data_IF_979534468524
#
_entry.id   IF_979534468524
#
_cell.length_a   1.000
_cell.length_b   1.000
_cell.length_c   1.000
_cell.angle_alpha   90.00
_cell.angle_beta   90.00
_cell.angle_gamma   90.00
#
_symmetry.space_group_name_H-M   'P 1'
#
loop_
_entity.id
_entity.type
_entity.pdbx_description
1 polymer ?
#
# COMPACT_ATOMS: atom_id res chain seq x y z
N UNK A 1 -10.19 -20.32 24.76
CA UNK A 1 -9.70 -18.71 24.20
C UNK A 1 -7.71 -19.17 24.54
N UNK A 2 -6.94 -19.76 23.77
CA UNK A 2 -5.73 -20.34 24.10
C UNK A 2 -4.82 -19.12 23.70
N UNK A 3 -4.36 -18.13 24.89
CA UNK A 3 -3.48 -16.81 24.72
C UNK A 3 -2.10 -17.59 23.97
N UNK A 4 -2.21 -17.78 23.18
CA UNK A 4 -0.85 -18.35 22.34
C UNK A 4 0.33 -16.93 22.72
N UNK A 5 1.63 -17.11 23.14
CA UNK A 5 2.74 -16.49 23.52
C UNK A 5 2.86 -15.54 22.10
N UNK A 6 2.58 -14.08 22.28
CA UNK A 6 3.14 -13.26 21.26
C UNK A 6 4.46 -13.13 20.88
N UNK A 7 5.14 -13.63 19.71
CA UNK A 7 6.48 -14.44 19.69
C UNK A 7 7.25 -13.12 20.11
N UNK A 8 8.42 -12.78 20.33
CA UNK A 8 9.06 -11.64 20.53
C UNK A 8 9.39 -10.93 19.04
N UNK A 9 9.22 -11.15 17.99
CA UNK A 9 9.97 -10.70 16.65
C UNK A 9 8.28 -10.12 16.52
N UNK A 10 7.26 -10.67 16.76
CA UNK A 10 5.51 -9.77 16.71
C UNK A 10 5.60 -8.99 17.67
N UNK A 11 6.24 -8.87 19.16
CA UNK A 11 6.14 -7.73 19.90
C UNK A 11 7.39 -6.70 19.52
N UNK A 12 8.41 -7.04 18.72
CA UNK A 12 9.59 -6.15 17.97
C UNK A 12 8.84 -5.35 16.75
N UNK A 13 7.75 -5.91 16.13
CA UNK A 13 7.30 -5.30 15.01
C UNK A 13 6.33 -4.26 15.36
N UNK A 14 5.73 -4.61 16.50
CA UNK A 14 4.10 -3.94 16.63
C UNK A 14 4.82 -2.72 17.53
N UNK A 15 5.72 -2.83 18.20
CA UNK A 15 6.36 -1.96 19.15
C UNK A 15 6.85 -0.88 18.16
N UNK A 16 7.48 -1.15 16.98
CA UNK A 16 8.24 -0.47 15.89
C UNK A 16 7.27 0.55 15.20
N UNK A 17 6.10 -0.33 14.62
CA UNK A 17 5.33 0.54 14.36
C UNK A 17 4.55 1.26 15.14
N UNK A 18 4.20 1.37 16.44
CA UNK A 18 3.66 2.44 17.06
C UNK A 18 4.56 3.20 17.68
N UNK A 19 5.81 3.46 17.92
CA UNK A 19 7.12 4.05 17.34
C UNK A 19 6.55 5.11 16.44
N UNK A 20 6.35 4.64 15.49
CA UNK A 20 6.66 5.10 13.76
C UNK A 20 5.25 6.01 14.24
N UNK A 21 4.21 5.88 14.48
CA UNK A 21 2.99 6.42 14.28
C UNK A 21 3.01 7.82 15.01
N UNK A 22 3.47 7.45 16.97
CA UNK A 22 3.93 8.37 17.66
C UNK A 22 4.60 9.43 16.93
N UNK A 23 6.04 9.11 16.11
CA UNK A 23 6.90 9.73 15.59
C UNK A 23 5.97 11.06 14.67
N UNK A 24 5.16 10.02 13.74
CA UNK A 24 4.56 11.17 12.66
C UNK A 24 3.31 11.90 12.87
N UNK A 25 2.69 11.61 14.70
CA UNK A 25 1.62 12.13 15.27
C UNK A 25 2.56 13.54 15.97
N UNK A 26 3.58 13.98 16.54
CA UNK A 26 4.75 14.64 16.91
C UNK A 26 5.19 15.30 16.32
N UNK A 27 5.64 15.13 14.80
CA UNK A 27 5.64 15.85 13.88
C UNK A 27 4.64 17.00 12.76
N UNK A 28 3.73 15.92 12.92
CA UNK A 28 2.20 16.23 12.77
C UNK A 28 1.96 18.41 13.10
N UNK A 29 2.76 17.62 14.92
CA UNK A 29 1.83 18.80 15.73
C UNK A 29 2.84 19.40 16.29
N UNK A 30 3.91 19.39 15.01
CA UNK A 30 4.95 20.48 15.38
C UNK A 30 6.19 20.36 16.51
N UNK A 31 5.94 19.05 17.17
CA UNK A 31 6.63 19.23 18.64
C UNK A 31 8.21 18.89 18.54
N UNK A 32 8.56 18.16 17.08
CA UNK A 32 9.41 18.05 16.44
C UNK A 32 9.61 18.53 15.28
N UNK A 33 11.46 18.82 15.23
CA UNK A 33 11.59 19.62 13.87
C UNK A 33 12.65 19.16 13.16
N UNK A 34 12.81 17.40 12.76
CA UNK A 34 13.45 16.64 12.27
C UNK A 34 12.66 16.98 10.87
N UNK A 35 14.02 16.92 9.82
CA UNK A 35 13.73 16.34 8.13
C UNK A 35 12.47 15.22 8.15
N UNK A 36 11.62 15.25 7.07
CA UNK A 36 10.48 14.19 6.92
C UNK A 36 11.52 13.24 6.35
N UNK A 37 12.41 13.43 5.73
CA UNK A 37 13.33 12.39 5.63
C UNK A 37 13.87 11.26 6.67
N UNK A 38 13.89 11.64 7.90
CA UNK A 38 14.30 11.06 8.87
C UNK A 38 13.27 10.07 9.34
N UNK A 39 12.33 10.54 9.05
CA UNK A 39 10.88 10.03 9.15
C UNK A 39 10.56 8.30 8.21
N UNK A 40 10.42 9.20 6.51
CA UNK A 40 10.40 7.55 5.85
C UNK A 40 11.63 7.31 5.38
N UNK A 41 12.83 7.34 6.08
CA UNK A 41 14.01 6.73 5.54
C UNK A 41 14.17 4.84 6.08
N UNK A 42 13.53 5.02 7.25
CA UNK A 42 13.64 3.20 7.58
C UNK A 42 12.48 2.67 7.07
N UNK A 43 11.49 3.18 6.49
CA UNK A 43 10.15 2.63 5.99
C UNK A 43 10.86 2.55 4.14
N UNK A 44 11.36 3.22 3.47
CA UNK A 44 12.03 3.36 2.43
C UNK A 44 13.31 1.61 2.54
N UNK A 45 13.73 1.52 3.62
CA UNK A 45 15.01 0.94 3.70
C UNK A 45 14.07 -0.54 3.68
N UNK A 46 12.80 -0.55 4.64
CA UNK A 46 12.48 -1.85 4.28
C UNK A 46 11.85 -2.38 3.49
N UNK A 47 10.37 -1.53 2.80
CA UNK A 47 10.06 -1.98 1.34
C UNK A 47 11.54 -2.33 0.35
N UNK A 48 12.97 -1.65 0.57
CA UNK A 48 13.57 -1.98 -0.48
C UNK A 48 14.21 -3.24 0.06
N UNK A 49 14.36 -3.70 1.02
CA UNK A 49 14.60 -4.91 2.07
C UNK A 49 13.55 -6.02 0.99
N UNK A 50 12.26 -5.88 1.87
CA UNK A 50 11.11 -6.41 1.01
C UNK A 50 11.20 -6.75 -0.10
N UNK A 51 11.28 -5.80 -1.13
CA UNK A 51 11.31 -5.89 -2.79
C UNK A 51 12.40 -6.78 -2.71
N UNK A 52 13.88 -6.34 -2.35
CA UNK A 52 14.58 -7.39 -2.80
C UNK A 52 14.81 -8.76 -2.44
N UNK A 53 14.44 -8.94 -1.65
CA UNK A 53 13.91 -10.44 -0.91
C UNK A 53 13.02 -11.16 -1.88
N UNK A 54 11.84 -10.61 -2.13
CA UNK A 54 10.93 -11.30 -3.01
C UNK A 54 11.70 -11.72 -4.24
N UNK A 55 12.44 -10.67 -4.69
CA UNK A 55 13.20 -10.98 -6.18
C UNK A 55 14.29 -12.23 -6.40
N UNK A 56 14.71 -12.80 -5.23
CA UNK A 56 15.91 -13.14 -5.24
C UNK A 56 14.75 -14.74 -4.46
N UNK A 57 13.75 -15.21 -4.25
CA UNK A 57 12.82 -16.36 -4.25
C UNK A 57 12.27 -16.43 -5.63
N UNK A 58 12.72 -17.73 -5.73
CA UNK A 58 12.14 -18.38 -6.94
C UNK A 58 10.40 -18.31 -7.02
N UNK A 59 9.51 -17.80 -7.83
CA UNK A 59 8.43 -18.26 -8.02
C UNK A 59 7.43 -19.60 -7.10
N UNK A 60 6.87 -19.29 -6.36
CA UNK A 60 6.65 -20.62 -5.88
C UNK A 60 5.44 -21.46 -7.20
N UNK A 61 5.91 -22.54 -6.82
CA UNK A 61 5.31 -22.98 -8.14
C UNK A 61 3.86 -23.27 -7.75
N UNK A 62 2.96 -22.83 -8.69
CA UNK A 62 1.58 -22.99 -8.36
C UNK A 62 1.16 -24.56 -8.77
N UNK A 63 -0.08 -25.54 -8.00
CA UNK A 63 -0.43 -26.43 -8.84
C UNK A 63 -0.57 -26.84 -9.80
N UNK A 64 -0.71 -26.21 -10.89
CA UNK A 64 -1.78 -26.00 -12.38
C UNK A 64 -1.13 -26.08 -13.91
N UNK A 65 0.18 -25.29 -13.48
CA UNK A 65 0.97 -25.17 -14.76
C UNK A 65 0.88 -24.11 -15.58
N UNK A 66 -0.08 -22.68 -14.48
CA UNK A 66 -0.28 -21.48 -15.36
C UNK A 66 0.64 -20.60 -15.09
N UNK A 67 1.48 -20.29 -15.72
CA UNK A 67 2.63 -19.51 -15.56
C UNK A 67 2.19 -17.71 -15.55
N UNK A 68 1.92 -17.41 -14.12
CA UNK A 68 1.65 -16.25 -14.26
C UNK A 68 2.15 -15.43 -13.55
N UNK A 69 3.71 -15.00 -14.37
CA UNK A 69 4.84 -14.25 -13.51
C UNK A 69 3.39 -13.46 -12.54
N UNK A 70 4.44 -12.90 -11.10
CA UNK A 70 3.46 -12.44 -10.31
C UNK A 70 3.96 -10.41 -10.46
N UNK A 71 3.51 -10.24 -11.66
CA UNK A 71 3.81 -9.01 -12.18
C UNK A 71 3.14 -7.64 -11.32
N UNK A 72 1.95 -7.99 -10.43
CA UNK A 72 1.14 -6.97 -9.65
C UNK A 72 2.22 -6.82 -8.10
N UNK A 73 3.20 -8.12 -7.89
CA UNK A 73 3.83 -7.88 -7.20
C UNK A 73 5.24 -7.42 -7.27
N UNK A 74 5.52 -7.13 -8.93
CA UNK A 74 6.81 -6.59 -8.78
C UNK A 74 6.03 -5.21 -9.54
N UNK A 75 5.15 -4.55 -9.41
CA UNK A 75 4.71 -3.48 -9.82
C UNK A 75 4.40 -2.68 -8.81
N UNK A 76 3.78 -3.75 -7.41
CA UNK A 76 2.99 -2.99 -6.24
C UNK A 76 4.17 -1.97 -6.03
N UNK A 77 5.13 -2.68 -5.20
CA UNK A 77 6.77 -2.06 -4.19
C UNK A 77 6.85 -1.06 -4.88
N UNK A 78 7.18 -0.64 -6.38
CA UNK A 78 7.49 0.67 -6.99
C UNK A 78 6.55 1.26 -6.65
N UNK A 79 5.58 1.49 -7.10
CA UNK A 79 4.58 2.44 -6.68
C UNK A 79 4.40 2.52 -5.23
N UNK A 80 4.15 1.81 -4.41
CA UNK A 80 4.25 2.06 -3.16
C UNK A 80 5.81 3.09 -2.58
N UNK A 81 6.73 2.97 -2.80
CA UNK A 81 7.66 3.30 -2.45
C UNK A 81 7.44 4.27 -2.95
N UNK A 82 7.49 4.99 -4.81
CA UNK A 82 6.66 6.49 -5.72
C UNK A 82 5.83 6.82 -4.63
N UNK A 83 4.65 6.71 -3.92
CA UNK A 83 3.65 7.09 -3.33
C UNK A 83 4.55 7.97 -2.17
N UNK A 84 5.43 6.98 -1.32
CA UNK A 84 6.08 7.52 0.13
C UNK A 84 7.42 8.31 -0.65
N UNK A 85 7.73 8.66 -1.46
CA UNK A 85 9.34 9.44 -1.63
C UNK A 85 8.48 10.51 -2.30
N UNK A 86 6.88 10.52 -3.22
CA UNK A 86 5.85 12.00 -3.53
C UNK A 86 6.09 12.51 -2.34
N UNK A 87 5.20 12.09 -1.11
CA UNK A 87 4.45 11.91 -0.09
C UNK A 87 6.09 13.08 0.82
N UNK A 88 6.41 12.41 0.92
CA UNK A 88 8.16 12.74 1.85
C UNK A 88 8.55 13.99 1.43
N UNK A 89 8.67 14.10 -0.11
CA UNK A 89 9.09 15.26 -1.11
C UNK A 89 7.65 16.78 -0.57
N UNK A 90 6.72 16.43 -0.45
CA UNK A 90 5.83 17.30 -0.46
C UNK A 90 5.32 17.67 1.18
N UNK A 91 5.85 16.88 2.29
CA UNK A 91 5.53 17.44 3.35
C UNK A 91 6.39 18.37 3.30
N UNK A 92 7.96 17.30 3.33
CA UNK A 92 9.04 18.63 3.13
C UNK A 92 9.09 20.24 2.84
N UNK A 93 8.49 19.87 1.91
CA UNK A 93 8.19 21.39 1.47
C UNK A 93 7.00 22.14 1.34
N UNK A 94 6.02 21.48 1.99
CA UNK A 94 4.56 22.22 1.96
C UNK A 94 4.68 23.69 3.12
N UNK A 95 5.99 23.37 4.00
CA UNK A 95 5.97 24.63 4.64
C UNK A 95 7.33 25.79 3.99
N UNK A 96 8.02 25.21 3.31
CA UNK A 96 9.31 26.40 2.65
C UNK A 96 9.09 27.02 1.21
N UNK A 97 8.20 26.17 0.25
CA UNK A 97 8.21 26.68 -1.22
C UNK A 97 6.42 26.85 -1.05
N UNK A 98 6.64 27.99 -1.64
CA UNK A 98 4.98 28.13 -2.11
C UNK A 98 4.92 28.89 -3.68
N UNK A 99 4.53 28.01 -4.76
CA UNK A 99 3.79 26.69 -4.63
C UNK A 99 4.59 25.88 -4.40
N UNK A 100 4.26 24.53 -4.01
CA UNK A 100 4.86 23.21 -3.09
C UNK A 100 5.30 22.33 -5.12
N UNK A 101 7.28 22.55 -4.85
CA UNK A 101 7.46 21.70 -6.49
C UNK A 101 6.12 20.58 -6.88
N UNK A 102 5.81 19.64 -5.95
CA UNK A 102 5.04 18.53 -5.45
C UNK A 102 3.04 18.94 -5.67
N UNK A 103 2.41 18.06 -6.08
CA UNK A 103 0.73 18.47 -6.06
C UNK A 103 0.54 17.30 -5.12
N UNK A 104 -0.54 17.84 -4.30
CA UNK A 104 -0.91 16.36 -3.54
C UNK A 104 -1.52 15.71 -4.59
N UNK A 105 -1.83 16.12 -5.58
CA UNK A 105 -2.82 15.45 -6.22
C UNK A 105 -1.75 14.14 -7.06
N UNK A 106 -0.29 14.89 -7.41
CA UNK A 106 0.53 13.68 -7.44
C UNK A 106 0.74 12.65 -6.96
N UNK A 107 1.04 13.17 -5.68
CA UNK A 107 1.07 12.19 -4.84
C UNK A 107 0.18 10.94 -4.68
N UNK A 108 -0.90 11.10 -4.75
CA UNK A 108 -2.07 10.25 -4.71
C UNK A 108 -2.29 9.27 -5.56
N UNK A 109 -1.43 9.75 -7.13
CA UNK A 109 -1.55 9.09 -8.46
C UNK A 109 -0.84 7.76 -8.42
N UNK A 110 0.43 7.75 -7.66
CA UNK A 110 1.19 6.12 -7.19
C UNK A 110 -0.21 5.08 -6.41
N UNK A 111 -0.54 6.07 -5.12
CA UNK A 111 -1.39 5.15 -4.36
C UNK A 111 -2.26 4.62 -5.28
N UNK A 112 -3.51 5.65 -6.16
CA UNK A 112 -4.46 4.77 -6.65
C UNK A 112 -3.91 3.61 -7.68
N UNK A 113 -2.62 3.99 -8.23
CA UNK A 113 -2.31 2.61 -9.13
C UNK A 113 -1.67 1.93 -8.54
N UNK A 114 -1.14 1.97 -7.15
CA UNK A 114 -0.86 0.51 -6.26
C UNK A 114 -2.34 0.32 -5.53
N UNK A 115 -3.70 0.93 -5.64
CA UNK A 115 -4.50 -0.01 -4.90
C UNK A 115 -5.42 -1.21 -6.23
N UNK A 116 -5.46 -0.37 -7.35
CA UNK A 116 -5.89 -0.90 -8.67
C UNK A 116 -5.09 -2.06 -8.98
N UNK A 117 -3.90 -2.12 -8.98
CA UNK A 117 -2.76 -3.34 -8.71
C UNK A 117 -3.45 -4.33 -7.69
N UNK A 118 -3.75 -3.80 -6.67
CA UNK A 118 -3.83 -4.98 -5.74
C UNK A 118 -5.38 -5.55 -5.54
N UNK A 119 -6.60 -4.30 -5.71
CA UNK A 119 -7.59 -5.67 -6.71
C UNK A 119 -7.84 -6.06 -7.72
N UNK A 120 -7.00 -6.10 -8.78
CA UNK A 120 -6.72 -6.73 -9.65
C UNK A 120 -6.31 -7.69 -9.37
N UNK A 121 -5.16 -8.25 -8.89
CA UNK A 121 -4.57 -9.49 -7.87
C UNK A 121 -5.45 -10.39 -7.68
N UNK A 122 -6.45 -10.01 -6.42
CA UNK A 122 -6.88 -10.21 -5.33
C UNK A 122 -8.03 -10.74 -6.07
N UNK A 123 -8.44 -10.22 -7.43
CA UNK A 123 -9.98 -10.71 -8.04
C UNK A 123 -9.30 -12.15 -9.10
N UNK A 124 -7.94 -11.51 -9.80
CA UNK A 124 -7.67 -12.70 -10.74
C UNK A 124 -7.66 -14.06 -10.07
N UNK A 125 -6.57 -13.26 -8.11
CA UNK A 125 -6.44 -14.80 -7.32
C UNK A 125 -8.11 -15.49 -6.87
N UNK A 126 -8.74 -15.10 -6.52
CA UNK A 126 -10.25 -15.56 -6.35
C UNK A 126 -10.76 -16.11 -7.92
N UNK A 127 -10.92 -16.11 -8.58
CA UNK A 127 -11.26 -16.51 -10.16
C UNK A 127 -10.04 -17.83 -10.60
N UNK A 128 -9.12 -17.75 -10.18
CA UNK A 128 -7.85 -18.71 -10.24
C UNK A 128 -8.83 -19.65 -9.21
N UNK A 129 -9.05 -19.38 -8.21
CA UNK A 129 -9.57 -20.60 -7.01
C UNK A 129 -10.57 -20.92 -7.52
N UNK A 130 -11.33 -20.59 -8.00
CA UNK A 130 -12.72 -21.20 -7.97
C UNK A 130 -12.78 -22.59 -8.78
N UNK A 131 -13.58 -23.67 -8.34
CA UNK A 131 -13.20 -24.62 -8.57
C UNK A 131 -14.00 -25.08 -10.13
N UNK A 132 -13.14 -26.22 -10.91
CA UNK A 132 -14.00 -26.14 -12.04
C UNK A 132 -15.43 -27.23 -11.87
N UNK A 133 -15.95 -27.57 -12.73
CA UNK A 133 -17.19 -28.76 -12.48
C UNK A 133 -16.87 -29.71 -11.93
N UNK A 134 -15.43 -30.58 -12.46
CA UNK A 134 -15.15 -31.97 -11.96
C UNK A 134 -14.56 -31.99 -10.79
N UNK A 135 -14.12 -30.65 -9.82
CA UNK A 135 -12.71 -31.05 -9.01
C UNK A 135 -13.48 -30.84 -7.79
N UNK A 136 -13.38 -31.99 -6.58
CA UNK A 136 -13.99 -31.87 -5.26
C UNK A 136 -13.26 -30.91 -4.40
N UNK A 137 -14.06 -30.31 -4.27
CA UNK A 137 -13.70 -28.59 -3.61
C UNK A 137 -12.82 -28.71 -2.37
N UNK A 138 -11.37 -28.47 -2.25
CA UNK A 138 -11.10 -29.22 -0.54
C UNK A 138 -11.89 -27.32 -0.02
N UNK A 139 -12.19 -27.70 1.41
CA UNK A 139 -12.13 -26.61 2.64
C UNK A 139 -11.27 -25.15 2.40
N UNK A 140 -10.03 -25.70 2.27
CA UNK A 140 -8.68 -24.73 2.07
C UNK A 140 -8.80 -24.05 0.97
N UNK A 141 -9.13 -24.32 -0.01
CA UNK A 141 -9.22 -23.10 -1.37
C UNK A 141 -10.53 -22.53 -1.25
N UNK A 142 -11.39 -23.20 -0.54
CA UNK A 142 -12.73 -22.52 -0.49
C UNK A 142 -12.48 -21.14 0.85
N UNK A 143 -11.60 -21.39 1.78
CA UNK A 143 -11.20 -20.13 2.58
C UNK A 143 -10.60 -19.04 2.19
N UNK A 144 -9.11 -19.63 1.30
CA UNK A 144 -8.50 -18.78 0.47
C UNK A 144 -9.18 -18.16 -0.40
N UNK A 145 -10.16 -18.49 -1.21
CA UNK A 145 -10.81 -17.72 -2.30
C UNK A 145 -11.97 -16.21 -1.53
N UNK A 146 -12.43 -16.97 -0.34
CA UNK A 146 -13.25 -15.84 0.29
C UNK A 146 -12.22 -14.71 1.16
N UNK A 147 -11.01 -15.17 1.99
CA UNK A 147 -10.32 -14.10 2.09
C UNK A 147 -9.75 -13.15 0.71
N UNK A 148 -9.45 -13.75 -0.09
CA UNK A 148 -9.01 -12.98 -1.43
C UNK A 148 -10.14 -12.14 -1.86
N UNK A 149 -11.56 -12.31 -1.72
CA UNK A 149 -13.26 -11.93 -1.61
C UNK A 149 -12.86 -10.66 -1.16
N UNK A 150 -13.15 -11.40 0.45
CA UNK A 150 -13.28 -9.81 1.21
C UNK A 150 -12.26 -8.30 1.07
N UNK A 151 -11.18 -9.12 0.65
CA UNK A 151 -9.91 -8.12 0.10
C UNK A 151 -10.09 -7.32 -0.39
N UNK A 152 -10.77 -7.90 -1.80
CA UNK A 152 -11.16 -6.96 -3.17
C UNK A 152 -12.30 -5.95 -2.47
N UNK A 153 -13.46 -7.03 -2.27
CA UNK A 153 -14.18 -5.54 -2.03
C UNK A 153 -13.79 -4.66 -0.64
N UNK A 154 -13.00 -4.84 0.05
CA UNK A 154 -12.20 -3.85 1.11
C UNK A 154 -11.43 -2.92 0.17
N UNK A 155 -10.98 -3.24 -0.74
CA UNK A 155 -10.20 -2.48 -1.92
C UNK A 155 -10.79 -1.69 -2.71
N UNK A 156 -12.39 -1.70 -3.14
CA UNK A 156 -13.03 -1.05 -3.54
C UNK A 156 -13.53 0.10 -3.06
N UNK A 157 -13.81 0.29 -1.86
CA UNK A 157 -14.00 1.36 -0.73
C UNK A 157 -13.03 2.21 -0.26
N UNK A 158 -11.62 1.59 -0.63
CA UNK A 158 -10.80 2.13 -0.14
C UNK A 158 -10.19 3.19 -1.54
N UNK A 159 -10.34 2.31 -3.06
CA UNK A 159 -10.36 3.43 -4.30
C UNK A 159 -11.34 4.31 -4.06
N UNK A 160 -11.93 3.91 -3.46
CA UNK A 160 -13.53 4.87 -3.82
C UNK A 160 -12.64 6.33 -2.73
N UNK A 161 -12.47 6.15 -1.55
CA UNK A 161 -12.17 7.02 -0.63
C UNK A 161 -10.88 7.68 -1.37
N UNK A 162 -9.96 7.09 -2.19
CA UNK A 162 -8.17 7.60 -2.63
C UNK A 162 -9.30 8.47 -4.09
N UNK A 163 -10.42 7.91 -5.12
CA UNK A 163 -10.46 8.84 -5.90
C UNK A 163 -11.42 10.00 -5.31
N UNK A 164 -12.44 9.76 -4.13
CA UNK A 164 -12.83 10.97 -3.72
C UNK A 164 -12.03 12.47 -3.26
N UNK A 165 -10.59 11.69 -2.55
CA UNK A 165 -9.83 12.62 -2.43
C UNK A 165 -9.48 13.29 -3.40
N UNK A 166 -8.82 12.68 -4.58
CA UNK A 166 -8.36 13.42 -5.90
C UNK A 166 -9.30 13.86 -6.24
N UNK A 167 -10.45 13.66 -6.13
CA UNK A 167 -11.44 14.44 -6.86
C UNK A 167 -11.94 16.00 -5.79
N UNK A 168 -11.62 16.27 -4.50
CA UNK A 168 -11.44 17.28 -3.89
C UNK A 168 -10.39 17.69 -4.20
N UNK A 169 -8.89 17.50 -4.06
CA UNK A 169 -8.12 17.96 -4.42
C UNK A 169 -8.14 18.60 -5.63
N UNK A 170 -8.83 17.90 -7.13
CA UNK A 170 -8.71 19.09 -7.80
C UNK A 170 -9.25 20.05 -7.86
N UNK A 171 -10.97 19.60 -7.35
CA UNK A 171 -11.88 20.86 -6.89
C UNK A 171 -11.47 22.19 -6.34
N UNK A 172 -9.86 22.06 -5.46
CA UNK A 172 -10.11 22.87 -4.58
C UNK A 172 -8.44 23.79 -6.13
N UNK A 173 -8.36 22.99 -6.44
CA UNK A 173 -7.23 23.71 -7.65
C UNK A 173 -8.14 24.37 -8.88
N UNK A 174 -9.19 23.98 -9.36
CA UNK A 174 -9.71 24.88 -10.12
C UNK A 174 -10.31 25.76 -9.21
N UNK A 175 -10.84 25.95 -8.28
CA UNK A 175 -11.66 27.01 -7.62
C UNK A 175 -10.29 28.09 -7.56
N UNK A 176 -9.08 27.96 -7.28
CA UNK A 176 -7.59 28.63 -6.90
C UNK A 176 -7.39 29.31 -8.44
N UNK A 177 -7.46 28.49 -9.32
CA UNK A 177 -7.09 28.88 -10.75
C UNK A 177 -8.19 29.68 -11.64
N UNK A 178 -9.83 29.40 -10.81
CA UNK A 178 -10.90 30.76 -11.37
C UNK A 178 -11.14 31.81 -10.76
N UNK A 179 -10.12 32.16 -9.82
CA UNK A 179 -10.33 33.86 -8.98
C UNK A 179 -8.77 33.96 -8.92
N UNK A 180 -8.07 33.91 -10.20
CA UNK A 180 -6.85 34.82 -10.75
C UNK A 180 -7.54 34.86 -12.09
#
# INVERSE_FOLDING_TARGET
MINTPLSPMKVVTNLLEAIWDAYIVLKLDHLVSYSWWVIFFPLFLFHAVVAGRRFSLPAPSVPHGRDWAPCYAVVATPLLIAFELLLCIYLENSHVTKPPPVSLQTVFLPLLAFEVTILVGNFRMCNALLPGDDESVSDDAIWETLLHFWVAISMVFFIAATVFTLLKLCGNSFWLSSNF
#
